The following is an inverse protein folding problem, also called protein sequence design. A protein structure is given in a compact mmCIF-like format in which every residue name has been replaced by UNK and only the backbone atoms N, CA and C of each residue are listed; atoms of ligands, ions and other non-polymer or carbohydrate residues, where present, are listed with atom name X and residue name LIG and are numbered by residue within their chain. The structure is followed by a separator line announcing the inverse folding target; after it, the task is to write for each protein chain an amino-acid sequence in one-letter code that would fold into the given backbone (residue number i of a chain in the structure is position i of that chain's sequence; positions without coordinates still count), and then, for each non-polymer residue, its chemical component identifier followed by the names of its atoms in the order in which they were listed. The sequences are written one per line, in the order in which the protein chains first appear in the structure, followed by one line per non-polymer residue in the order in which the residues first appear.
data_IF_163356648069
#
_entry.id   IF_163356648069
#
_cell.length_a   1.000
_cell.length_b   1.000
_cell.length_c   1.000
_cell.angle_alpha   90.00
_cell.angle_beta   90.00
_cell.angle_gamma   90.00
#
_symmetry.space_group_name_H-M   'P 1'
#
loop_
_entity.id
_entity.type
_entity.pdbx_description
1 polymer ?
#
# COMPACT_ATOMS: atom_id res chain seq x y z
N UNK A 1 -12.12 6.64 18.80
CA UNK A 1 -11.64 6.13 17.42
C UNK A 1 -10.71 7.36 17.10
N UNK A 2 -9.08 6.89 17.15
CA UNK A 2 -8.23 8.09 16.40
C UNK A 2 -8.22 8.72 15.26
N UNK A 3 -9.15 9.67 14.38
CA UNK A 3 -8.49 9.63 13.03
C UNK A 3 -7.71 9.09 12.23
N UNK A 4 -7.84 8.43 10.85
CA UNK A 4 -7.08 7.45 10.53
C UNK A 4 -6.34 8.70 9.89
N UNK A 5 -4.96 8.62 9.90
CA UNK A 5 -3.77 9.63 9.08
C UNK A 5 -3.66 8.73 7.68
N UNK A 6 -3.85 10.23 6.88
CA UNK A 6 -3.63 9.92 4.95
C UNK A 6 -2.56 10.49 4.72
N UNK A 7 -1.50 10.09 3.96
CA UNK A 7 -0.39 10.52 3.62
C UNK A 7 -0.19 9.89 1.86
N UNK A 8 -0.39 10.90 1.26
CA UNK A 8 -0.23 10.67 -0.29
C UNK A 8 0.59 11.52 -0.96
N UNK A 9 1.67 10.26 -2.25
CA UNK A 9 2.71 11.06 -3.07
C UNK A 9 2.07 10.30 -4.40
N UNK A 10 2.92 11.33 -4.81
CA UNK A 10 2.67 10.97 -6.61
C UNK A 10 4.58 11.30 -6.61
N UNK A 11 4.85 9.74 -7.87
CA UNK A 11 6.07 9.97 -8.19
C UNK A 11 5.55 9.64 -9.96
N UNK A 12 6.24 10.93 -10.59
CA UNK A 12 6.31 11.25 -11.61
C UNK A 12 7.54 10.84 -12.31
N UNK A 13 7.52 9.80 -13.69
CA UNK A 13 8.99 10.01 -14.03
C UNK A 13 9.70 11.14 -14.86
N UNK A 14 11.14 10.58 -15.20
CA UNK A 14 11.81 12.07 -15.16
C UNK A 14 11.44 12.73 -16.54
N UNK A 15 11.07 11.76 -17.86
CA UNK A 15 10.55 12.35 -18.84
C UNK A 15 8.68 12.90 -18.54
N UNK A 16 8.45 12.95 -17.84
CA UNK A 16 7.01 13.29 -17.09
C UNK A 16 6.00 12.55 -18.06
N UNK A 17 5.99 11.11 -18.78
CA UNK A 17 5.74 10.29 -19.48
C UNK A 17 4.02 9.95 -18.29
N UNK A 18 4.85 9.08 -17.21
CA UNK A 18 4.06 8.32 -16.44
C UNK A 18 4.14 8.98 -15.25
N UNK A 19 3.17 8.77 -14.17
CA UNK A 19 2.54 9.19 -13.46
C UNK A 19 2.28 7.91 -12.27
N UNK A 20 2.60 7.68 -11.11
CA UNK A 20 1.48 6.61 -10.10
C UNK A 20 1.54 7.72 -8.47
N UNK A 21 0.30 7.37 -8.23
CA UNK A 21 -0.27 7.43 -7.26
C UNK A 21 0.02 6.44 -6.05
N UNK A 22 0.84 6.94 -4.92
CA UNK A 22 0.70 6.45 -3.56
C UNK A 22 -0.53 6.79 -2.22
N UNK A 23 -1.29 6.49 -2.10
CA UNK A 23 -2.36 6.89 -1.22
C UNK A 23 -1.97 5.48 0.15
N UNK A 24 -1.42 6.20 1.24
CA UNK A 24 -0.91 5.66 2.04
C UNK A 24 -2.20 6.16 3.13
N UNK A 25 -3.29 4.95 3.94
CA UNK A 25 -4.12 5.23 4.96
C UNK A 25 -4.07 4.63 6.35
N UNK A 26 -3.43 5.47 7.48
CA UNK A 26 -3.00 4.45 8.63
C UNK A 26 -3.73 4.68 9.87
N UNK A 27 -4.23 3.44 9.84
CA UNK A 27 -5.31 3.10 11.07
C UNK A 27 -4.71 2.70 12.52
N UNK A 28 -5.08 2.29 13.43
CA UNK A 28 -4.61 1.83 14.92
C UNK A 28 -3.52 0.90 14.86
N UNK A 29 -3.96 -0.01 13.84
CA UNK A 29 -3.17 -1.09 13.53
C UNK A 29 -2.12 -1.77 12.67
N UNK A 30 -3.07 -0.96 11.57
CA UNK A 30 -3.08 -1.44 9.77
C UNK A 30 -2.83 0.02 8.99
N UNK A 31 -2.04 -0.34 8.37
CA UNK A 31 -1.31 0.92 7.03
C UNK A 31 -1.94 0.19 6.12
N UNK A 32 -2.51 0.83 5.22
CA UNK A 32 -3.28 0.33 3.48
C UNK A 32 -2.24 1.40 2.34
N UNK A 33 -1.34 0.85 2.04
CA UNK A 33 -0.79 1.56 0.79
C UNK A 33 -1.44 1.45 -0.52
N UNK A 34 -1.96 1.96 -1.41
CA UNK A 34 -3.08 1.88 -2.66
C UNK A 34 -1.70 2.40 -3.37
N UNK A 35 -1.52 1.65 -5.03
CA UNK A 35 -1.05 1.91 -5.96
C UNK A 35 -1.78 2.14 -7.22
N UNK A 36 -1.69 3.31 -7.86
CA UNK A 36 -2.73 3.74 -8.48
C UNK A 36 -1.85 4.47 -9.67
N UNK A 37 -1.73 4.93 -11.36
CA UNK A 37 -1.69 4.85 -12.46
C UNK A 37 -2.19 5.92 -12.52
N UNK A 38 -1.48 7.12 -13.42
CA UNK A 38 -1.67 8.36 -13.98
C UNK A 38 -3.29 8.41 -14.52
N UNK A 39 -4.54 7.91 -14.59
CA UNK A 39 -5.54 7.37 -14.72
C UNK A 39 -6.68 6.63 -13.90
N UNK A 40 -5.56 6.39 -12.54
CA UNK A 40 -6.14 6.42 -11.39
C UNK A 40 -6.76 4.81 -11.45
N UNK A 41 -6.57 4.09 -12.06
CA UNK A 41 -6.55 2.51 -11.97
C UNK A 41 -6.04 2.36 -10.97
N UNK A 42 -6.30 1.26 -10.13
CA UNK A 42 -5.58 0.98 -9.11
C UNK A 42 -4.75 -0.56 -9.34
N UNK A 43 -3.31 -0.58 -9.23
CA UNK A 43 -2.72 -1.26 -9.75
C UNK A 43 -2.14 -2.38 -8.70
N UNK A 44 -2.51 -1.72 -7.40
CA UNK A 44 -1.70 -2.91 -6.44
C UNK A 44 -2.52 -2.04 -4.87
N UNK A 45 -2.44 -3.05 -4.07
CA UNK A 45 -2.71 -3.03 -2.81
C UNK A 45 -1.59 -3.80 -1.32
N UNK A 46 -1.02 -2.84 -0.89
CA UNK A 46 0.27 -3.58 0.44
C UNK A 46 -0.67 -3.02 1.97
N UNK A 47 -1.29 -4.07 2.37
CA UNK A 47 -1.46 -4.11 3.91
C UNK A 47 -0.30 -4.35 4.30
N UNK A 48 0.00 -3.59 5.74
CA UNK A 48 0.78 -3.89 6.87
C UNK A 48 -0.24 -3.67 7.82
N UNK A 49 0.29 -5.05 8.74
CA UNK A 49 -0.51 -5.28 10.34
C UNK A 49 0.49 -5.62 11.10
N UNK A 50 0.34 -5.10 12.11
CA UNK A 50 1.16 -5.79 13.71
C UNK A 50 0.38 -6.91 13.59
N UNK A 51 0.65 -7.80 14.21
CA UNK A 51 0.06 -8.83 14.47
C UNK A 51 1.37 -9.64 15.38
N UNK A 52 1.04 -9.63 16.98
CA UNK A 52 1.81 -10.23 17.89
C UNK A 52 3.52 -9.77 18.14
N UNK A 53 2.97 -8.31 17.83
CA UNK A 53 4.94 -7.87 17.84
C UNK A 53 4.96 -7.97 16.71
N UNK A 54 4.64 -8.55 15.05
CA UNK A 54 5.43 -8.73 14.13
C UNK A 54 4.96 -7.71 13.02
N UNK A 55 5.69 -6.88 12.57
CA UNK A 55 4.85 -6.22 10.99
C UNK A 55 4.95 -7.28 10.18
N UNK A 56 3.67 -7.42 9.48
CA UNK A 56 3.32 -8.16 8.64
C UNK A 56 2.93 -7.44 7.48
N UNK A 57 3.33 -7.66 6.04
CA UNK A 57 2.90 -6.91 4.79
C UNK A 57 2.03 -8.00 4.39
N UNK A 58 0.72 -7.59 3.76
CA UNK A 58 0.24 -8.63 3.04
C UNK A 58 0.13 -7.60 1.16
N UNK A 59 0.24 -8.58 0.57
CA UNK A 59 0.73 -7.95 -0.70
C UNK A 59 -0.67 -8.37 -1.95
N UNK A 60 -1.35 -7.41 -2.34
CA UNK A 60 -2.73 -7.73 -2.80
C UNK A 60 -2.51 -7.20 -4.29
N UNK A 61 -2.22 -8.45 -5.36
CA UNK A 61 -2.35 -7.64 -6.56
C UNK A 61 -3.55 -8.06 -7.01
N UNK A 62 -3.93 -6.70 -8.12
CA UNK A 62 -5.10 -6.69 -8.17
C UNK A 62 -5.77 -7.51 -9.70
N UNK A 63 -4.27 -7.71 -10.45
CA UNK A 63 -4.67 -8.00 -11.64
C UNK A 63 -4.21 -9.86 -11.85
N UNK A 64 -5.27 -10.51 -12.27
CA UNK A 64 -5.31 -11.75 -12.59
C UNK A 64 -3.99 -12.34 -12.11
N UNK A 65 -4.75 -13.87 -11.15
CA UNK A 65 -4.35 -15.00 -10.63
C UNK A 65 -3.45 -15.04 -9.64
N UNK A 66 -3.07 -14.35 -9.33
CA UNK A 66 -2.11 -14.34 -8.01
C UNK A 66 -2.28 -14.22 -6.25
N UNK A 67 -2.68 -15.03 -5.92
CA UNK A 67 -3.15 -15.01 -4.11
C UNK A 67 -2.47 -14.68 -3.94
N UNK A 68 -3.31 -13.63 -2.84
CA UNK A 68 -2.65 -12.42 -2.06
C UNK A 68 -0.95 -13.27 -1.63
N UNK A 69 0.01 -12.31 -0.83
CA UNK A 69 1.25 -13.33 -0.46
C UNK A 69 1.30 -12.03 1.07
N UNK A 70 1.19 -13.49 2.15
CA UNK A 70 2.02 -12.42 3.55
C UNK A 70 3.34 -12.54 3.71
N UNK A 71 3.82 -11.32 3.95
CA UNK A 71 5.24 -11.69 4.24
C UNK A 71 5.99 -11.06 5.41
N UNK A 72 6.74 -11.54 6.58
CA UNK A 72 7.15 -10.79 8.04
C UNK A 72 8.13 -9.65 7.04
N UNK A 73 8.01 -8.51 7.89
CA UNK A 73 9.05 -7.49 7.74
C UNK A 73 9.81 -7.76 8.86
N UNK A 74 9.58 -7.19 10.11
CA UNK A 74 10.49 -7.27 11.15
C UNK A 74 9.68 -7.53 12.65
N UNK A 75 10.26 -8.02 13.35
CA UNK A 75 9.69 -7.85 14.76
C UNK A 75 10.23 -6.46 15.69
N UNK A 76 9.44 -5.99 16.58
CA UNK A 76 9.16 -4.71 17.08
C UNK A 76 9.48 -4.78 18.46
#
# INVERSE_FOLDING_TARGET
MKTPICANFILQSIDCDDKVFIVTTIGENIATIEVQDGIENLLGVLELTIEQGEVIVKIMQLSYKNKPIKIKLCTL
#
